data_IF_079158046689
#
_entry.id   IF_079158046689
#
_cell.length_a   1.000
_cell.length_b   1.000
_cell.length_c   1.000
_cell.angle_alpha   90.00
_cell.angle_beta   90.00
_cell.angle_gamma   90.00
#
_symmetry.space_group_name_H-M   'P 1'
#
loop_
_entity.id
_entity.type
_entity.pdbx_description
1 polymer ?
#
# COMPACT_ATOMS: atom_id res chain seq x y z
N UNK A 1 -63.85 28.86 -32.11
CA UNK A 1 -63.46 28.25 -33.22
C UNK A 1 -62.61 27.50 -33.29
N UNK A 2 -62.82 26.12 -33.69
CA UNK A 2 -62.19 25.13 -33.95
C UNK A 2 -60.74 25.24 -35.05
N UNK A 3 -59.79 24.57 -34.60
CA UNK A 3 -58.61 24.89 -35.95
C UNK A 3 -58.63 24.23 -37.06
N UNK A 4 -58.67 24.59 -37.99
CA UNK A 4 -58.60 23.77 -39.20
C UNK A 4 -58.17 23.13 -39.73
N UNK A 5 -58.27 22.12 -40.20
CA UNK A 5 -57.37 20.57 -40.38
C UNK A 5 -55.69 21.17 -40.97
N UNK A 6 -55.58 22.25 -41.79
CA UNK A 6 -54.10 22.65 -41.89
C UNK A 6 -53.10 22.49 -40.88
N UNK A 7 -54.19 23.58 -39.97
CA UNK A 7 -53.43 23.99 -38.43
C UNK A 7 -53.25 22.96 -37.85
N UNK A 8 -54.04 22.00 -37.45
CA UNK A 8 -54.11 20.42 -37.16
C UNK A 8 -53.02 19.82 -37.33
N UNK A 9 -52.66 19.25 -38.71
CA UNK A 9 -51.61 18.71 -39.01
C UNK A 9 -50.47 19.07 -39.10
N UNK A 10 -49.96 20.69 -39.31
CA UNK A 10 -48.62 21.22 -38.55
C UNK A 10 -48.77 20.87 -36.79
N UNK A 11 -49.89 21.32 -36.19
CA UNK A 11 -49.39 21.15 -34.65
C UNK A 11 -49.27 19.80 -34.89
N UNK A 12 -49.25 18.50 -35.08
CA UNK A 12 -49.22 17.40 -35.04
C UNK A 12 -47.65 16.76 -35.61
N UNK A 13 -47.29 17.26 -36.64
CA UNK A 13 -46.18 17.68 -37.36
C UNK A 13 -44.74 17.96 -35.97
N UNK A 14 -45.24 19.26 -35.48
CA UNK A 14 -44.24 19.80 -34.89
C UNK A 14 -44.19 19.07 -33.17
N UNK A 15 -44.96 18.53 -32.85
CA UNK A 15 -45.27 17.30 -31.49
C UNK A 15 -44.42 16.54 -32.13
N UNK A 16 -45.14 15.68 -33.04
CA UNK A 16 -43.75 14.56 -33.67
C UNK A 16 -42.49 15.07 -33.95
N UNK A 17 -42.05 16.46 -34.14
CA UNK A 17 -40.49 16.46 -34.30
C UNK A 17 -39.96 16.57 -33.04
N UNK A 18 -40.98 17.23 -31.66
CA UNK A 18 -40.14 17.16 -30.52
C UNK A 18 -40.35 16.14 -29.93
N UNK A 19 -41.15 15.18 -30.18
CA UNK A 19 -41.01 13.95 -29.89
C UNK A 19 -40.04 12.91 -29.87
N UNK A 20 -39.24 13.16 -31.07
CA UNK A 20 -38.54 12.66 -31.78
C UNK A 20 -36.94 12.98 -31.55
N UNK A 21 -36.69 14.32 -31.28
CA UNK A 21 -35.93 15.14 -30.27
C UNK A 21 -35.91 14.70 -28.93
N UNK A 22 -36.74 14.36 -28.49
CA UNK A 22 -36.74 13.99 -27.08
C UNK A 22 -36.35 12.48 -27.25
N UNK A 23 -36.92 11.43 -27.96
CA UNK A 23 -36.31 10.21 -28.29
C UNK A 23 -35.07 10.43 -28.77
N UNK A 24 -34.39 11.30 -29.23
CA UNK A 24 -32.77 10.66 -29.69
C UNK A 24 -32.13 11.69 -28.51
N UNK A 25 -32.36 12.49 -27.48
CA UNK A 25 -31.40 12.87 -26.37
C UNK A 25 -31.71 11.36 -25.44
N UNK A 26 -32.97 11.08 -24.78
CA UNK A 26 -32.69 10.22 -23.66
C UNK A 26 -32.16 9.04 -24.23
N UNK A 27 -32.15 8.38 -25.70
CA UNK A 27 -31.38 7.41 -26.01
C UNK A 27 -29.66 7.57 -26.20
N UNK A 28 -29.63 8.87 -26.41
CA UNK A 28 -28.24 9.25 -26.04
C UNK A 28 -27.44 9.28 -24.67
N UNK A 29 -28.64 9.65 -23.84
CA UNK A 29 -28.01 10.23 -22.25
C UNK A 29 -28.13 8.84 -21.79
N UNK A 30 -29.14 7.49 -21.94
CA UNK A 30 -29.11 5.53 -21.83
C UNK A 30 -28.35 5.34 -22.19
N UNK A 31 -27.52 5.78 -23.28
CA UNK A 31 -26.71 5.42 -23.69
C UNK A 31 -24.66 5.80 -23.07
N UNK A 32 -25.30 6.85 -22.53
CA UNK A 32 -23.93 7.49 -21.87
C UNK A 32 -24.20 6.89 -20.29
N UNK A 33 -25.14 6.61 -19.34
CA UNK A 33 -25.47 6.22 -18.13
C UNK A 33 -25.13 4.25 -18.22
N UNK A 34 -25.61 3.53 -19.67
CA UNK A 34 -24.84 2.36 -19.71
C UNK A 34 -23.07 2.31 -19.85
N UNK A 35 -22.45 3.45 -20.68
CA UNK A 35 -20.91 3.73 -20.38
C UNK A 35 -20.58 3.64 -18.85
N UNK A 36 -21.36 4.46 -18.03
CA UNK A 36 -20.79 4.79 -16.46
C UNK A 36 -21.19 3.16 -15.85
N UNK A 37 -22.29 2.56 -16.03
CA UNK A 37 -22.64 1.18 -15.33
C UNK A 37 -21.24 0.81 -15.22
N UNK A 38 -21.20 0.60 -16.59
CA UNK A 38 -19.91 -0.78 -17.18
C UNK A 38 -18.68 0.15 -16.48
N UNK A 39 -18.42 1.49 -16.67
CA UNK A 39 -16.97 1.54 -15.94
C UNK A 39 -17.00 1.39 -14.63
N UNK A 40 -18.40 1.71 -13.42
CA UNK A 40 -18.38 1.22 -12.11
C UNK A 40 -18.28 -0.11 -11.86
N UNK A 41 -18.43 -1.13 -12.78
CA UNK A 41 -18.25 -2.59 -12.85
C UNK A 41 -17.16 -3.02 -12.76
N UNK A 42 -16.43 -2.51 -13.72
CA UNK A 42 -14.63 -2.40 -14.01
C UNK A 42 -14.26 -2.18 -12.82
N UNK A 43 -14.30 -0.96 -12.20
CA UNK A 43 -13.50 -0.18 -10.91
C UNK A 43 -13.69 -1.21 -9.72
N UNK A 44 -15.10 -1.48 -9.33
CA UNK A 44 -15.33 -2.51 -8.45
C UNK A 44 -14.71 -4.03 -8.63
N UNK A 45 -14.91 -4.38 -9.65
CA UNK A 45 -13.72 -5.39 -9.70
C UNK A 45 -12.45 -5.78 -9.80
N UNK A 46 -11.91 -4.13 -9.87
CA UNK A 46 -10.55 -4.23 -9.37
C UNK A 46 -10.23 -3.84 -8.29
N UNK A 47 -11.17 -3.19 -7.71
CA UNK A 47 -11.59 -2.90 -6.26
C UNK A 47 -10.98 -4.76 -5.44
N UNK A 48 -12.37 -5.03 -5.96
CA UNK A 48 -12.11 -6.54 -5.14
C UNK A 48 -10.90 -7.27 -5.44
N UNK A 49 -10.03 -7.18 -6.67
CA UNK A 49 -9.39 -8.21 -6.59
C UNK A 49 -7.61 -7.55 -5.67
N UNK A 50 -7.75 -6.10 -5.91
CA UNK A 50 -6.71 -5.27 -4.99
C UNK A 50 -6.59 -5.68 -3.51
N UNK A 51 -8.47 -5.96 -2.61
CA UNK A 51 -8.95 -6.22 -1.67
C UNK A 51 -8.44 -7.79 -1.41
N UNK A 52 -8.72 -8.67 -2.55
CA UNK A 52 -8.28 -10.50 -1.96
C UNK A 52 -6.49 -10.16 -1.85
N UNK A 53 -6.00 -9.56 -3.05
CA UNK A 53 -4.42 -9.36 -2.74
C UNK A 53 -4.00 -9.13 -1.33
N UNK A 54 -4.12 -7.95 -1.06
CA UNK A 54 -4.12 -7.40 0.33
C UNK A 54 -4.45 -8.44 1.50
N UNK A 55 -5.26 -9.29 1.45
CA UNK A 55 -5.56 -10.13 1.95
C UNK A 55 -4.36 -11.60 1.98
N UNK A 56 -4.17 -11.64 0.58
CA UNK A 56 -3.01 -12.60 0.62
C UNK A 56 -1.79 -12.48 1.26
N UNK A 57 -1.30 -10.72 0.77
CA UNK A 57 -0.47 -10.43 1.52
C UNK A 57 -0.09 -10.04 2.99
N UNK A 58 -1.40 -10.17 3.72
CA UNK A 58 -1.35 -10.05 5.15
C UNK A 58 -1.03 -11.36 5.65
N UNK A 59 -1.69 -12.32 5.28
CA UNK A 59 -1.62 -13.75 5.86
C UNK A 59 0.05 -13.90 5.77
N UNK A 60 0.41 -13.48 3.93
CA UNK A 60 1.62 -14.11 4.41
C UNK A 60 2.93 -13.04 5.10
N UNK A 61 2.33 -12.26 5.48
CA UNK A 61 3.48 -10.95 6.25
C UNK A 61 3.16 -12.00 8.00
N UNK A 62 1.79 -12.31 8.29
CA UNK A 62 1.71 -12.97 9.54
C UNK A 62 2.11 -14.51 9.80
N UNK A 63 2.29 -15.26 8.91
CA UNK A 63 3.41 -16.07 8.65
C UNK A 63 4.32 -16.08 8.53
N UNK A 64 5.45 -14.73 7.42
CA UNK A 64 6.91 -14.74 7.73
C UNK A 64 6.84 -14.73 9.53
N UNK A 65 6.26 -13.60 10.20
CA UNK A 65 6.57 -13.18 11.25
C UNK A 65 6.53 -14.48 12.60
N UNK A 66 5.51 -15.39 12.17
CA UNK A 66 5.45 -16.53 12.93
C UNK A 66 6.75 -17.44 12.87
N UNK A 67 7.18 -17.74 11.33
CA UNK A 67 8.13 -18.37 11.63
C UNK A 67 9.84 -17.65 12.34
N UNK A 68 9.80 -16.39 11.68
CA UNK A 68 10.77 -15.32 12.48
C UNK A 68 10.64 -15.95 14.58
N UNK A 69 9.49 -15.97 14.45
CA UNK A 69 9.53 -15.82 16.03
C UNK A 69 10.07 -17.01 16.41
N UNK A 70 9.85 -18.26 15.52
CA UNK A 70 9.91 -19.73 16.02
C UNK A 70 11.53 -19.99 15.48
N UNK A 71 12.05 -19.05 14.65
CA UNK A 71 13.36 -19.26 14.64
C UNK A 71 14.41 -18.90 16.31
N UNK A 72 13.84 -17.64 16.64
CA UNK A 72 14.12 -17.15 17.46
C UNK A 72 14.18 -17.81 18.74
N UNK A 73 13.06 -18.36 19.18
CA UNK A 73 13.15 -19.74 20.15
C UNK A 73 14.25 -20.38 20.08
N UNK A 74 14.12 -21.25 18.78
CA UNK A 74 15.06 -22.32 18.97
C UNK A 74 16.64 -21.85 18.98
N UNK A 75 17.21 -20.34 18.31
CA UNK A 75 18.30 -19.92 18.39
C UNK A 75 18.36 -19.87 19.97
N UNK A 76 17.60 -19.58 20.85
CA UNK A 76 17.70 -19.01 22.38
C UNK A 76 17.61 -20.60 23.04
N UNK A 77 17.20 -21.74 22.98
CA UNK A 77 17.07 -23.10 22.92
C UNK A 77 18.40 -23.48 22.79
N UNK A 78 19.15 -23.17 21.36
CA UNK A 78 20.43 -23.40 21.52
C UNK A 78 21.54 -22.89 21.55
N UNK A 79 21.48 -21.50 21.86
CA UNK A 79 22.63 -20.89 22.91
C UNK A 79 22.62 -21.20 24.32
N UNK A 80 21.48 -21.73 24.99
CA UNK A 80 20.74 -22.82 26.64
C UNK A 80 21.68 -23.41 26.37
N UNK A 81 21.50 -24.36 25.44
CA UNK A 81 22.36 -25.57 24.96
C UNK A 81 23.65 -25.60 25.12
N UNK A 82 24.00 -25.24 24.09
CA UNK A 82 25.59 -24.44 24.32
C UNK A 82 26.25 -24.33 25.41
N UNK A 83 25.48 -22.97 26.02
CA UNK A 83 26.26 -22.61 27.43
C UNK A 83 26.45 -23.82 28.41
N UNK A 84 25.46 -24.54 28.34
CA UNK A 84 25.29 -25.80 29.60
C UNK A 84 26.20 -27.13 29.24
N UNK A 85 26.66 -26.90 28.12
CA UNK A 85 27.42 -27.69 27.20
C UNK A 85 28.84 -27.20 27.58
N UNK A 86 28.94 -26.13 27.69
CA UNK A 86 30.80 -25.51 27.47
C UNK A 86 31.13 -25.42 28.66
N UNK A 87 30.16 -25.77 30.20
CA UNK A 87 30.81 -25.65 31.13
C UNK A 87 32.28 -26.75 31.76
N UNK A 88 31.71 -27.96 30.89
CA UNK A 88 32.29 -29.26 31.54
C UNK A 88 33.27 -29.26 30.10
N UNK A 89 33.56 -28.51 29.10
CA UNK A 89 34.25 -28.77 27.50
C UNK A 89 35.93 -28.66 28.35
N UNK A 90 36.46 -29.89 27.55
CA UNK A 90 38.19 -29.53 27.36
C UNK A 90 38.16 -27.77 26.40
N UNK A 91 39.51 -27.73 26.58
CA UNK A 91 39.70 -26.13 25.85
C UNK A 91 40.05 -26.46 24.34
N UNK A 92 40.42 -27.63 23.84
CA UNK A 92 40.80 -28.39 22.65
C UNK A 92 39.23 -28.49 22.16
N UNK A 93 37.93 -29.15 22.68
CA UNK A 93 36.87 -29.41 22.47
C UNK A 93 35.90 -28.00 21.82
N UNK A 94 36.57 -27.36 22.48
CA UNK A 94 35.53 -25.68 22.58
C UNK A 94 35.70 -25.13 21.32
N UNK A 95 37.20 -25.31 20.70
CA UNK A 95 37.10 -24.83 19.61
C UNK A 95 36.15 -25.34 17.99
N UNK A 96 36.37 -26.51 18.27
CA UNK A 96 35.17 -27.70 17.30
C UNK A 96 33.71 -27.43 17.44
N UNK A 97 33.38 -26.81 18.90
CA UNK A 97 32.31 -26.82 19.37
C UNK A 97 31.74 -24.82 18.65
N UNK A 98 32.65 -23.94 18.90
CA UNK A 98 32.43 -22.46 18.19
C UNK A 98 32.44 -22.39 16.50
N UNK A 99 33.12 -23.54 15.99
CA UNK A 99 33.02 -23.71 14.56
C UNK A 99 31.83 -24.10 14.76
N UNK A 100 31.66 -25.59 14.61
CA UNK A 100 30.22 -25.88 14.64
C UNK A 100 29.01 -24.74 14.73
N UNK A 101 29.08 -24.17 15.60
CA UNK A 101 27.93 -22.72 16.61
C UNK A 101 27.65 -21.86 15.14
N UNK A 102 29.03 -21.41 14.97
CA UNK A 102 29.09 -20.57 13.71
C UNK A 102 28.74 -21.01 12.66
N UNK A 103 28.80 -22.36 11.94
CA UNK A 103 28.45 -22.83 10.75
C UNK A 103 26.89 -22.97 10.64
N UNK A 104 26.29 -23.17 11.91
CA UNK A 104 24.98 -23.28 12.20
C UNK A 104 24.32 -21.75 11.81
N UNK A 105 25.10 -20.88 12.81
CA UNK A 105 24.17 -19.42 12.76
C UNK A 105 24.11 -19.02 11.23
N UNK A 106 25.64 -19.03 10.55
CA UNK A 106 25.95 -18.67 9.16
C UNK A 106 24.74 -19.00 8.09
N UNK A 107 24.44 -20.64 8.15
CA UNK A 107 23.84 -21.25 7.13
C UNK A 107 22.14 -20.64 7.56
N UNK A 108 22.14 -20.64 8.68
CA UNK A 108 20.32 -20.31 8.96
C UNK A 108 19.94 -18.91 8.33
N UNK A 109 21.39 -17.93 8.39
CA UNK A 109 21.21 -16.44 8.14
C UNK A 109 21.13 -16.56 6.92
N UNK A 110 21.85 -17.09 6.12
CA UNK A 110 22.13 -17.00 4.63
C UNK A 110 20.42 -18.01 4.28
N UNK A 111 20.28 -18.91 4.40
CA UNK A 111 18.80 -19.53 4.30
C UNK A 111 18.26 -18.03 4.02
N UNK A 112 17.88 -17.15 5.52
CA UNK A 112 16.79 -16.39 5.86
C UNK A 112 17.20 -15.11 4.25
N UNK A 113 18.28 -14.77 3.94
CA UNK A 113 18.60 -13.38 2.78
C UNK A 113 18.03 -14.05 1.77
N UNK A 114 18.36 -15.52 1.19
CA UNK A 114 17.70 -15.79 0.55
C UNK A 114 16.02 -16.20 0.42
N UNK A 115 15.44 -16.36 1.26
CA UNK A 115 13.95 -16.68 0.81
C UNK A 115 13.48 -15.07 1.39
N UNK A 116 13.92 -13.96 2.36
CA UNK A 116 13.69 -12.67 1.90
C UNK A 116 14.03 -12.31 0.65
N UNK A 117 15.18 -12.36 -0.01
CA UNK A 117 15.49 -12.02 -1.46
C UNK A 117 14.13 -13.04 -2.97
N UNK A 118 14.20 -14.34 -2.48
CA UNK A 118 12.79 -14.65 -3.39
C UNK A 118 11.65 -13.64 -2.98
N UNK A 119 11.29 -13.22 -1.87
CA UNK A 119 10.33 -12.33 -1.72
C UNK A 119 10.50 -11.23 -2.40
N UNK A 120 11.75 -10.26 -2.05
CA UNK A 120 11.82 -9.55 -3.54
C UNK A 120 11.02 -9.36 -5.12
N UNK A 121 11.77 -10.79 -5.80
CA UNK A 121 11.87 -10.88 -6.63
C UNK A 121 11.00 -11.31 -7.37
N UNK A 122 9.99 -12.24 -6.34
CA UNK A 122 8.42 -12.12 -7.21
C UNK A 122 7.31 -11.02 -6.52
N UNK A 123 8.18 -9.75 -6.45
CA UNK A 123 7.15 -8.78 -6.49
C UNK A 123 6.37 -8.68 -5.44
N UNK A 124 6.54 -9.69 -3.86
CA UNK A 124 5.63 -9.74 -3.32
C UNK A 124 6.18 -8.51 -2.33
N UNK A 125 7.28 -8.02 -1.91
CA UNK A 125 7.86 -7.26 -1.65
C UNK A 125 8.05 -5.46 -2.83
N UNK A 126 7.00 -5.53 -2.67
CA UNK A 126 7.13 -3.49 -3.30
C UNK A 126 8.50 -3.34 -2.94
N UNK A 127 9.19 -3.03 -3.73
CA UNK A 127 10.28 -1.79 -3.24
C UNK A 127 9.78 -0.58 -3.59
N UNK A 128 9.72 -0.29 -2.19
CA UNK A 128 9.30 1.43 -1.74
C UNK A 128 11.10 2.20 -1.87
N UNK A 129 11.08 1.83 -3.42
CA UNK A 129 11.96 3.09 -4.36
C UNK A 129 11.38 3.92 -4.64
N UNK A 130 11.04 5.10 -3.32
CA UNK A 130 10.68 6.31 -4.08
C UNK A 130 11.78 6.49 -4.86
N UNK A 131 11.17 6.89 -5.99
CA UNK A 131 12.22 7.60 -7.16
C UNK A 131 12.37 8.87 -6.32
N UNK A 132 13.61 8.81 -6.21
CA UNK A 132 14.66 9.98 -5.71
C UNK A 132 14.30 11.00 -6.80
N UNK A 133 13.45 11.50 -6.85
CA UNK A 133 12.73 13.36 -7.78
C UNK A 133 14.43 13.74 -7.90
N UNK A 134 15.38 13.23 -8.87
CA UNK A 134 16.37 14.61 -8.74
C UNK A 134 15.83 15.73 -9.40
N UNK A 135 15.62 17.07 -8.50
CA UNK A 135 15.37 18.28 -9.15
C UNK A 135 16.49 19.04 -9.93
N UNK A 136 15.36 19.07 -11.11
CA UNK A 136 15.96 19.58 -12.11
C UNK A 136 14.54 20.18 -12.75
N UNK A 137 14.23 21.34 -11.56
CA UNK A 137 12.88 22.17 -12.30
C UNK A 137 13.05 23.58 -11.38
N UNK A 138 12.97 24.78 -11.62
CA UNK A 138 13.02 25.75 -11.01
C UNK A 138 12.19 26.40 -10.11
N UNK A 139 12.00 27.32 -9.50
CA UNK A 139 11.33 27.45 -8.16
C UNK A 139 10.18 28.33 -9.09
N UNK A 140 8.68 27.96 -9.27
CA UNK A 140 7.79 28.34 -9.04
C UNK A 140 6.84 28.25 -7.64
N UNK A 141 6.16 29.35 -7.70
CA UNK A 141 5.49 30.06 -5.87
C UNK A 141 4.17 28.95 -6.18
N UNK A 142 4.09 28.18 -5.65
CA UNK A 142 3.03 27.46 -5.92
C UNK A 142 2.44 27.76 -4.18
N UNK A 143 1.31 28.35 -3.67
CA UNK A 143 0.90 28.41 -2.40
C UNK A 143 0.17 27.49 -2.40
N UNK A 144 -0.35 26.25 -1.48
CA UNK A 144 -0.64 24.68 -0.90
C UNK A 144 -0.80 24.96 0.27
N UNK A 145 -1.58 24.70 1.53
CA UNK A 145 -1.78 24.42 2.76
C UNK A 145 -1.42 23.72 3.01
N UNK A 146 0.04 23.18 3.96
CA UNK A 146 0.62 22.21 4.23
C UNK A 146 -0.24 21.97 5.54
N UNK A 147 -0.45 20.69 5.07
CA UNK A 147 -1.44 19.40 5.99
C UNK A 147 -0.26 19.17 6.74
N UNK A 148 1.26 19.02 6.38
CA UNK A 148 2.16 18.46 7.46
C UNK A 148 3.35 19.44 7.77
N UNK A 149 4.25 19.57 8.27
CA UNK A 149 4.78 19.79 9.03
C UNK A 149 6.72 19.91 8.02
N UNK A 150 7.07 20.63 7.89
CA UNK A 150 8.27 20.84 6.69
C UNK A 150 9.05 19.80 6.58
N UNK A 151 9.41 18.74 7.74
CA UNK A 151 10.19 17.40 8.10
C UNK A 151 9.06 16.48 7.31
N UNK A 152 8.00 16.67 6.47
CA UNK A 152 7.45 15.80 5.88
C UNK A 152 7.52 16.10 4.83
N UNK A 153 6.66 14.90 3.76
CA UNK A 153 6.26 14.85 2.47
C UNK A 153 5.10 15.47 2.54
N UNK A 154 3.97 15.37 1.47
CA UNK A 154 3.12 16.10 0.91
C UNK A 154 1.98 14.76 0.82
N UNK A 155 2.79 13.76 0.95
CA UNK A 155 2.17 12.09 0.58
C UNK A 155 2.67 11.42 2.20
N UNK A 156 2.69 12.66 3.35
CA UNK A 156 3.19 12.01 4.84
C UNK A 156 3.92 11.12 5.38
N UNK A 157 5.13 11.47 4.62
CA UNK A 157 6.41 10.95 4.32
C UNK A 157 7.48 11.19 5.63
N UNK A 158 8.26 11.33 6.57
CA UNK A 158 9.13 12.10 6.97
C UNK A 158 10.73 11.37 6.41
N UNK A 159 11.25 12.49 5.84
CA UNK A 159 12.13 12.81 5.15
C UNK A 159 13.59 12.25 6.14
N UNK A 160 13.99 12.74 7.15
CA UNK A 160 14.29 12.37 7.99
C UNK A 160 15.09 11.03 7.89
N UNK A 161 13.76 10.41 8.97
CA UNK A 161 13.85 8.93 9.43
C UNK A 161 13.47 7.76 8.24
N UNK A 162 12.57 8.10 6.69
CA UNK A 162 12.45 7.33 6.03
C UNK A 162 11.27 6.29 6.17
N UNK A 163 10.11 7.55 6.79
CA UNK A 163 8.97 6.44 7.57
C UNK A 163 7.96 7.09 7.55
N UNK A 164 6.08 6.80 7.40
CA UNK A 164 5.08 7.36 7.38
C UNK A 164 5.14 8.15 8.41
N UNK A 165 3.84 9.36 8.04
CA UNK A 165 3.68 10.01 9.32
C UNK A 165 2.37 9.14 10.34
N UNK A 166 2.72 9.18 11.59
CA UNK A 166 3.32 10.03 12.18
C UNK A 166 5.13 9.33 12.68
N UNK A 167 5.94 10.02 12.21
CA UNK A 167 7.02 9.65 12.52
C UNK A 167 7.05 9.33 14.07
N UNK A 168 7.68 8.10 14.68
CA UNK A 168 7.62 8.23 16.00
C UNK A 168 8.74 8.39 16.85
N UNK A 169 9.92 8.52 15.66
CA UNK A 169 10.82 9.25 16.21
C UNK A 169 11.46 10.26 16.29
N UNK A 170 10.35 11.43 15.40
CA UNK A 170 10.23 12.74 15.33
C UNK A 170 9.39 13.14 16.42
N UNK A 171 7.77 12.28 16.89
CA UNK A 171 6.97 12.68 17.91
C UNK A 171 7.75 12.42 19.32
N UNK A 172 8.52 11.64 19.40
CA UNK A 172 8.94 11.68 20.63
C UNK A 172 9.84 12.19 21.60
N UNK A 173 10.75 13.47 20.92
CA UNK A 173 11.45 14.65 20.69
C UNK A 173 10.32 15.68 21.34
N UNK A 174 10.43 16.02 22.78
CA UNK A 174 9.50 16.82 23.13
C UNK A 174 9.76 18.16 22.88
N UNK A 175 9.92 18.67 21.97
CA UNK A 175 10.57 20.08 21.44
C UNK A 175 9.52 20.05 19.78
N UNK A 176 8.33 21.17 19.99
CA UNK A 176 7.67 21.56 19.17
C UNK A 176 6.49 20.53 18.13
N UNK A 177 5.49 20.26 18.36
CA UNK A 177 4.24 20.29 17.55
C UNK A 177 3.61 18.87 18.18
N UNK A 178 3.55 18.82 19.53
CA UNK A 178 2.75 17.58 20.15
C UNK A 178 1.13 17.27 19.41
N UNK A 179 0.52 18.59 19.01
CA UNK A 179 -1.28 18.79 18.57
C UNK A 179 -1.57 18.33 17.15
N UNK A 180 -1.24 17.44 16.57
CA UNK A 180 -1.76 16.97 15.41
C UNK A 180 -1.97 15.83 14.73
N UNK A 181 -0.82 14.91 16.21
CA UNK A 181 -1.16 13.37 15.55
C UNK A 181 -2.56 12.73 15.89
N UNK A 182 -3.37 13.22 16.53
CA UNK A 182 -4.20 12.64 17.33
C UNK A 182 -5.79 12.62 16.23
N UNK A 183 -5.65 13.15 14.85
CA UNK A 183 -6.95 13.10 14.19
C UNK A 183 -7.05 12.59 13.02
N UNK A 184 -6.30 11.45 12.62
CA UNK A 184 -6.66 10.05 11.91
C UNK A 184 -6.66 8.67 12.40
N UNK A 185 -7.66 8.54 13.46
CA UNK A 185 -8.61 7.62 13.52
C UNK A 185 -9.88 7.89 13.30
N UNK A 186 -10.49 7.63 12.33
CA UNK A 186 -11.85 7.40 12.49
C UNK A 186 -12.21 5.94 11.37
#
# INVERSE_FOLDING_TARGET
MPMGFAAQLRAAQETQRKQAERITNLEQENAMLKSFKDSINNTLARIEALEQQNAYLAARRREAVSQLHNLRTLHQEADNAFQMRTVDMQPDDLEGMLCAYGTMVSTAMNLHQRTLGQMRVNGQLQHYMAPLPRPQYPPMPVQYHHAYPPAYSPAGYCYAHRMPYCCRICSNTRDVHSYECTAITA
#
